data_IF_408758447909
#
_entry.id   IF_408758447909
#
_cell.length_a   1.000
_cell.length_b   1.000
_cell.length_c   1.000
_cell.angle_alpha   90.00
_cell.angle_beta   90.00
_cell.angle_gamma   90.00
#
_symmetry.space_group_name_H-M   'P 1'
#
loop_
_entity.id
_entity.type
_entity.pdbx_description
1 polymer ?
#
# COMPACT_ATOMS: atom_id res chain seq x y z
N UNK A 1 -6.61 13.96 -23.59
CA UNK A 1 -6.08 12.98 -23.95
C UNK A 1 -5.81 12.06 -23.10
N UNK A 2 -6.61 11.20 -22.56
CA UNK A 2 -6.29 10.21 -21.13
C UNK A 2 -5.06 9.66 -21.09
N UNK A 3 -3.63 10.42 -20.94
CA UNK A 3 -2.52 9.60 -20.47
C UNK A 3 -2.69 8.47 -19.50
N UNK A 4 -2.70 7.12 -19.78
CA UNK A 4 -2.88 6.21 -18.98
C UNK A 4 -2.56 6.55 -17.56
N UNK A 5 -2.92 7.11 -16.24
CA UNK A 5 -2.28 7.39 -14.78
C UNK A 5 -0.99 6.76 -14.72
N UNK A 6 -1.11 5.48 -14.90
CA UNK A 6 0.11 4.40 -14.78
C UNK A 6 1.08 4.72 -15.64
N UNK A 7 1.14 4.87 -16.66
CA UNK A 7 2.15 5.29 -17.85
C UNK A 7 2.70 6.49 -17.71
N UNK A 8 1.97 7.41 -17.37
CA UNK A 8 2.64 9.09 -17.15
C UNK A 8 3.46 8.35 -15.70
N UNK A 9 2.39 7.86 -14.40
CA UNK A 9 3.72 7.79 -12.98
C UNK A 9 4.76 6.91 -13.67
N UNK A 10 4.82 5.97 -14.85
CA UNK A 10 5.92 5.47 -14.54
C UNK A 10 6.76 5.69 -14.94
N UNK A 11 6.63 6.84 -16.42
CA UNK A 11 7.43 7.68 -17.18
C UNK A 11 8.13 8.58 -16.01
N UNK A 12 7.33 9.32 -15.36
CA UNK A 12 7.81 9.70 -14.13
C UNK A 12 9.14 9.62 -13.62
N UNK A 13 8.80 8.16 -13.01
CA UNK A 13 9.49 7.47 -12.14
C UNK A 13 11.20 7.34 -12.72
N UNK A 14 11.04 6.86 -14.27
CA UNK A 14 12.36 6.55 -14.93
C UNK A 14 13.09 7.45 -15.54
N UNK A 15 12.70 8.34 -15.56
CA UNK A 15 12.74 9.38 -15.67
C UNK A 15 14.18 10.11 -14.96
N UNK A 16 13.27 9.73 -13.37
CA UNK A 16 14.26 10.08 -12.56
C UNK A 16 15.37 9.56 -12.19
N UNK A 17 16.18 10.55 -11.56
CA UNK A 17 17.76 9.73 -11.09
C UNK A 17 17.88 8.97 -10.40
N UNK A 18 18.66 8.04 -10.55
CA UNK A 18 18.86 7.51 -8.86
C UNK A 18 17.50 6.44 -8.58
N UNK A 19 16.59 6.32 -9.15
CA UNK A 19 15.07 5.94 -8.93
C UNK A 19 15.24 4.45 -8.63
N UNK A 20 16.30 3.64 -8.42
CA UNK A 20 16.11 2.21 -8.45
C UNK A 20 16.87 2.41 -7.10
N UNK A 21 18.06 3.10 -6.83
CA UNK A 21 18.53 3.60 -5.12
C UNK A 21 17.84 4.26 -4.18
N UNK A 22 17.01 4.80 -4.89
CA UNK A 22 15.99 5.33 -4.12
C UNK A 22 14.68 4.24 -3.59
N UNK A 23 13.83 3.37 -4.15
CA UNK A 23 13.40 2.76 -4.04
C UNK A 23 13.20 1.45 -2.68
N UNK A 24 15.18 1.14 -2.96
CA UNK A 24 15.88 0.65 -1.98
C UNK A 24 15.96 1.36 -0.99
N UNK A 25 16.25 2.26 -0.60
CA UNK A 25 16.35 3.56 0.81
C UNK A 25 14.94 3.39 1.13
N UNK A 26 13.93 3.74 0.14
CA UNK A 26 12.66 3.96 0.77
C UNK A 26 12.35 2.63 0.86
N UNK A 27 12.02 1.45 1.04
CA UNK A 27 12.30 0.00 1.23
C UNK A 27 13.18 -0.13 2.45
N UNK A 28 14.34 -0.20 2.46
CA UNK A 28 14.75 -0.43 3.68
C UNK A 28 14.70 0.43 4.83
N UNK A 29 13.59 2.00 4.73
CA UNK A 29 13.26 3.22 5.26
C UNK A 29 12.19 2.42 6.02
N UNK A 30 11.02 1.92 5.30
CA UNK A 30 10.18 1.15 5.42
C UNK A 30 9.67 -0.20 6.11
N UNK A 31 11.23 -0.68 6.51
CA UNK A 31 11.43 -1.71 7.57
C UNK A 31 11.06 -0.94 9.12
N UNK A 32 11.27 0.02 9.51
CA UNK A 32 11.14 1.09 10.09
C UNK A 32 9.59 1.18 10.51
N UNK A 33 9.32 0.48 11.78
CA UNK A 33 7.46 0.38 11.52
C UNK A 33 6.75 1.26 11.53
N UNK A 34 7.19 2.27 12.11
CA UNK A 34 6.05 3.80 12.52
C UNK A 34 6.97 5.06 11.46
N UNK A 35 8.10 5.21 11.70
CA UNK A 35 8.85 6.52 11.45
C UNK A 35 9.19 6.10 9.98
N UNK A 36 9.66 5.04 9.37
CA UNK A 36 10.13 4.83 8.02
C UNK A 36 8.78 4.82 7.34
N UNK A 37 7.18 4.24 7.69
CA UNK A 37 6.36 4.45 6.63
C UNK A 37 5.52 5.70 6.80
N UNK A 38 5.86 6.40 7.89
CA UNK A 38 5.89 8.21 8.29
C UNK A 38 6.52 8.41 7.05
N UNK A 39 7.52 8.50 7.05
CA UNK A 39 8.50 9.60 5.82
C UNK A 39 8.25 8.85 4.31
N UNK A 40 8.06 7.75 4.31
CA UNK A 40 7.67 7.01 2.84
C UNK A 40 6.63 7.40 2.59
N UNK A 41 5.48 8.00 3.56
CA UNK A 41 4.20 8.16 3.35
C UNK A 41 3.85 10.19 2.80
N UNK A 42 4.96 10.72 3.74
CA UNK A 42 5.21 11.96 3.28
C UNK A 42 5.89 12.24 2.36
N UNK A 43 6.94 11.70 1.51
CA UNK A 43 7.40 11.65 0.70
C UNK A 43 6.65 11.26 -0.24
N UNK A 44 5.68 10.32 -0.90
CA UNK A 44 5.15 9.99 -1.83
C UNK A 44 3.72 10.91 -2.27
N UNK A 45 2.89 11.44 -0.73
CA UNK A 45 1.91 12.40 -0.93
C UNK A 45 2.46 13.38 -0.77
N UNK A 46 3.86 14.02 -0.84
CA UNK A 46 4.39 15.14 -0.83
C UNK A 46 4.48 15.32 -2.34
N UNK A 47 4.80 14.18 -3.08
CA UNK A 47 5.43 13.89 -4.62
C UNK A 47 3.63 14.02 -5.49
N UNK A 48 2.77 13.41 -4.85
CA UNK A 48 1.48 13.28 -5.38
C UNK A 48 0.74 14.66 -5.06
N UNK A 49 0.72 15.40 -4.20
CA UNK A 49 0.70 16.96 -4.16
C UNK A 49 0.99 17.95 -5.33
N UNK A 50 2.33 17.26 -5.52
CA UNK A 50 2.79 18.46 -6.69
C UNK A 50 1.79 18.31 -8.33
N UNK A 51 1.75 17.23 -8.43
CA UNK A 51 0.83 16.63 -9.48
C UNK A 51 -0.04 17.07 -9.56
N UNK A 52 -0.85 16.90 -8.86
CA UNK A 52 -2.47 17.47 -8.06
C UNK A 52 -2.52 18.70 -8.02
N UNK A 53 -1.47 19.56 -8.03
CA UNK A 53 -1.83 21.13 -8.74
C UNK A 53 -0.99 21.42 -10.13
N UNK A 54 -0.95 19.97 -10.95
CA UNK A 54 -0.44 20.97 -12.14
C UNK A 54 1.69 21.03 -12.09
N UNK A 55 1.62 20.66 -11.44
CA UNK A 55 3.30 20.77 -11.45
C UNK A 55 3.82 19.45 -11.60
N UNK A 56 4.12 18.90 -12.98
CA UNK A 56 5.11 18.04 -13.10
C UNK A 56 6.81 18.07 -12.41
N UNK A 57 6.89 17.06 -11.96
CA UNK A 57 8.21 17.22 -11.02
C UNK A 57 8.54 15.76 -11.28
N UNK A 58 10.34 15.67 -11.48
CA UNK A 58 11.11 14.51 -11.05
C UNK A 58 10.29 13.47 -9.66
N UNK A 59 10.92 12.61 -9.24
CA UNK A 59 10.97 12.14 -7.84
C UNK A 59 11.86 12.77 -6.81
N UNK A 60 11.63 13.37 -5.88
CA UNK A 60 12.20 14.42 -5.08
C UNK A 60 13.80 13.77 -4.76
N UNK A 61 14.88 14.44 -4.88
CA UNK A 61 16.22 14.31 -4.53
C UNK A 61 16.27 13.82 -3.72
N UNK A 62 16.17 14.24 -2.51
CA UNK A 62 15.73 14.04 -1.14
C UNK A 62 15.44 13.06 -0.65
N UNK A 63 14.70 11.89 0.22
CA UNK A 63 13.86 11.11 0.93
C UNK A 63 13.75 12.18 2.60
N UNK A 64 14.33 12.78 2.63
CA UNK A 64 14.05 13.46 4.17
C UNK A 64 14.12 15.09 3.59
N UNK A 65 13.98 15.72 2.34
CA UNK A 65 13.70 16.60 2.12
C UNK A 65 12.60 17.37 2.93
N UNK A 66 12.67 18.45 4.04
CA UNK A 66 11.58 18.85 4.65
C UNK A 66 11.82 20.70 4.10
N UNK A 67 11.51 20.69 3.02
CA UNK A 67 11.54 21.62 2.02
C UNK A 67 10.39 23.06 2.14
N UNK A 68 9.37 22.06 2.64
CA UNK A 68 7.97 22.47 2.99
C UNK A 68 7.90 22.80 4.31
N UNK A 69 8.82 22.05 5.29
CA UNK A 69 8.40 21.73 6.64
C UNK A 69 7.00 21.11 6.87
N UNK A 70 6.23 20.42 6.08
CA UNK A 70 5.07 18.98 6.06
C UNK A 70 5.24 18.03 5.92
N UNK A 71 6.26 17.41 5.51
CA UNK A 71 7.08 15.80 5.56
C UNK A 71 6.76 15.29 6.30
N UNK A 72 7.00 15.52 7.39
CA UNK A 72 6.25 14.07 8.78
C UNK A 72 5.42 14.38 8.92
N UNK A 73 4.69 15.59 8.88
CA UNK A 73 3.07 16.17 9.36
C UNK A 73 2.32 15.25 8.40
N UNK A 74 2.28 15.90 6.91
CA UNK A 74 1.93 14.60 6.01
C UNK A 74 2.05 13.17 5.71
N UNK A 75 3.31 12.79 6.54
CA UNK A 75 3.15 11.26 7.31
C UNK A 75 2.67 10.80 7.87
N UNK A 76 2.21 11.33 9.12
CA UNK A 76 1.73 10.75 10.19
C UNK A 76 0.18 11.17 9.70
N UNK A 77 0.03 12.22 9.26
CA UNK A 77 -1.75 12.25 8.50
C UNK A 77 -2.54 10.87 7.69
N UNK A 78 -1.43 10.70 6.49
CA UNK A 78 -1.59 9.64 5.95
C UNK A 78 -0.84 8.53 6.97
N UNK A 79 -0.75 8.13 7.34
CA UNK A 79 -0.34 7.07 8.46
C UNK A 79 -1.48 6.64 9.16
N UNK A 80 -2.41 7.80 9.81
CA UNK A 80 -3.20 7.13 10.24
C UNK A 80 -4.59 7.11 9.49
N UNK A 81 -4.57 7.45 8.31
CA UNK A 81 -5.77 7.31 7.06
C UNK A 81 -5.61 6.09 6.98
N UNK A 82 -4.16 5.90 6.37
CA UNK A 82 -3.87 4.24 5.95
C UNK A 82 -4.65 3.36 7.45
N UNK A 83 -4.26 4.12 8.92
CA UNK A 83 -4.42 2.49 9.93
C UNK A 83 -6.16 2.76 9.78
N UNK A 84 -6.74 3.61 9.83
CA UNK A 84 -8.18 3.99 9.96
C UNK A 84 -8.77 2.96 9.00
N UNK A 85 -8.94 3.03 7.64
CA UNK A 85 -8.87 2.46 6.12
C UNK A 85 -8.93 0.97 6.05
N UNK A 86 -7.34 0.90 6.31
CA UNK A 86 -6.77 0.06 5.56
C UNK A 86 -6.94 -1.64 6.76
N UNK A 87 -6.92 -0.53 8.45
CA UNK A 87 -6.72 -1.57 9.58
C UNK A 87 -7.97 -1.55 10.44
N UNK A 88 -8.45 -0.48 10.74
CA UNK A 88 -9.09 -0.93 11.65
C UNK A 88 -10.65 -0.92 10.87
N UNK A 89 -10.85 -0.38 9.86
CA UNK A 89 -12.49 -0.24 9.61
C UNK A 89 -12.76 -1.50 9.07
N UNK A 90 -12.03 -1.98 8.14
CA UNK A 90 -12.02 -3.85 7.67
C UNK A 90 -12.27 -4.82 8.70
N UNK A 91 -11.20 -4.51 10.07
CA UNK A 91 -11.01 -5.62 10.64
C UNK A 91 -11.95 -5.88 11.55
N UNK A 92 -13.04 -4.29 12.17
CA UNK A 92 -14.41 -4.14 12.68
C UNK A 92 -15.45 -4.75 11.86
N UNK A 93 -15.27 -5.04 10.09
CA UNK A 93 -16.31 -5.63 9.36
C UNK A 93 -16.40 -6.86 9.55
N UNK A 94 -15.01 -7.22 9.14
CA UNK A 94 -14.57 -8.61 9.33
C UNK A 94 -15.32 -9.32 11.22
N UNK A 95 -15.10 -8.66 12.26
CA UNK A 95 -15.41 -8.86 13.80
C UNK A 95 -16.69 -9.43 13.36
N UNK A 96 -17.76 -8.52 13.00
CA UNK A 96 -18.60 -8.55 12.68
C UNK A 96 -19.58 -9.52 12.07
N UNK A 97 -18.69 -9.87 11.07
CA UNK A 97 -19.37 -11.08 9.88
C UNK A 97 -18.79 -12.08 10.51
N UNK A 98 -17.88 -12.31 11.47
CA UNK A 98 -17.81 -13.44 12.00
C UNK A 98 -18.05 -14.30 12.68
N UNK A 99 -18.70 -13.08 13.83
CA UNK A 99 -19.61 -13.46 14.71
C UNK A 99 -21.14 -13.37 14.23
N UNK A 100 -21.85 -12.52 13.24
CA UNK A 100 -22.85 -13.33 12.44
C UNK A 100 -22.92 -14.45 11.94
N UNK A 101 -21.83 -15.27 11.08
CA UNK A 101 -21.59 -16.45 10.91
C UNK A 101 -21.73 -17.47 11.63
N UNK A 102 -21.11 -17.16 12.94
CA UNK A 102 -21.17 -18.12 14.10
C UNK A 102 -19.99 -19.16 14.22
N UNK A 103 -19.06 -17.83 13.89
CA UNK A 103 -17.39 -18.36 13.82
C UNK A 103 -16.48 -17.52 15.44
N UNK A 104 -17.10 -16.95 16.24
CA UNK A 104 -16.45 -16.28 17.22
C UNK A 104 -15.43 -15.38 16.78
N UNK A 105 -14.77 -15.01 17.82
CA UNK A 105 -13.65 -12.84 17.82
C UNK A 105 -12.32 -14.09 16.80
N UNK A 106 -12.11 -15.60 16.98
CA UNK A 106 -11.48 -16.36 16.71
C UNK A 106 -10.38 -15.66 15.39
N UNK A 107 -11.48 -15.08 14.43
CA UNK A 107 -11.37 -14.60 12.98
C UNK A 107 -10.42 -13.13 13.06
N UNK A 108 -10.74 -11.96 14.03
CA UNK A 108 -9.98 -11.15 14.09
C UNK A 108 -8.29 -10.97 13.82
N UNK A 109 -7.76 -11.78 14.57
CA UNK A 109 -6.24 -12.45 15.04
C UNK A 109 -5.80 -12.81 13.41
N UNK A 110 -6.32 -13.40 13.06
CA UNK A 110 -6.18 -14.05 11.63
C UNK A 110 -6.25 -13.32 10.10
N UNK A 111 -7.00 -12.13 10.20
CA UNK A 111 -7.42 -11.38 9.16
C UNK A 111 -6.21 -9.93 9.54
N UNK A 112 -5.90 -9.82 10.45
CA UNK A 112 -4.75 -8.52 10.63
C UNK A 112 -3.67 -9.31 11.01
N UNK A 113 -2.97 -10.25 11.64
CA UNK A 113 -2.00 -10.63 11.91
C UNK A 113 -1.24 -11.66 11.79
N UNK A 114 -2.03 -12.56 10.57
CA UNK A 114 -1.53 -13.64 9.63
C UNK A 114 -1.63 -14.64 10.61
N UNK A 115 -2.57 -15.44 11.47
CA UNK A 115 -2.68 -16.18 12.24
C UNK A 115 -3.11 -17.46 11.03
N UNK A 116 -2.29 -18.84 11.41
CA UNK A 116 -2.62 -19.26 10.61
C UNK A 116 -3.46 -20.76 10.61
N UNK A 117 -5.02 -20.21 11.18
CA UNK A 117 -5.92 -20.90 10.87
C UNK A 117 -6.66 -21.20 10.50
N UNK A 118 -6.92 -20.47 8.90
CA UNK A 118 -7.88 -20.36 7.96
C UNK A 118 -6.79 -20.89 6.27
N UNK A 119 -6.11 -21.90 6.54
CA UNK A 119 -5.91 -22.48 5.33
C UNK A 119 -7.19 -23.24 3.83
N UNK A 120 -7.92 -23.36 5.25
CA UNK A 120 -8.91 -23.92 4.32
C UNK A 120 -10.17 -23.80 4.67
N UNK A 121 -10.81 -23.17 5.57
CA UNK A 121 -12.06 -22.28 6.20
C UNK A 121 -13.09 -21.47 5.61
N UNK A 122 -13.06 -21.99 3.88
CA UNK A 122 -14.50 -20.68 3.49
C UNK A 122 -13.85 -20.66 1.98
N UNK A 123 -13.82 -20.50 0.98
CA UNK A 123 -13.77 -19.88 -0.22
C UNK A 123 -14.20 -18.49 -0.07
N UNK A 124 -15.08 -18.70 0.11
CA UNK A 124 -16.52 -17.56 0.78
C UNK A 124 -15.89 -16.60 1.56
N UNK A 125 -15.35 -16.55 2.41
CA UNK A 125 -14.44 -15.84 3.50
C UNK A 125 -13.62 -15.21 3.14
N UNK A 126 -12.80 -15.95 2.25
CA UNK A 126 -11.61 -15.05 1.80
C UNK A 126 -12.05 -14.62 0.52
N UNK A 127 -12.88 -14.29 0.22
CA UNK A 127 -13.60 -13.87 -1.33
C UNK A 127 -14.14 -12.07 -0.47
N UNK A 128 -14.82 -12.50 0.45
CA UNK A 128 -15.64 -11.72 1.08
C UNK A 128 -14.74 -10.21 2.00
N UNK A 129 -13.35 -10.75 2.39
CA UNK A 129 -12.22 -10.08 2.76
C UNK A 129 -11.48 -9.43 2.10
N UNK A 130 -11.36 -10.28 0.56
CA UNK A 130 -10.66 -9.30 -0.45
C UNK A 130 -11.48 -8.61 -0.86
N UNK A 131 -12.78 -8.43 -1.24
CA UNK A 131 -13.77 -7.47 -1.62
C UNK A 131 -13.80 -6.62 -0.30
N UNK A 132 -13.66 -6.44 0.89
CA UNK A 132 -13.55 -5.50 2.12
C UNK A 132 -12.21 -4.97 1.83
N UNK A 133 -11.10 -5.57 1.78
CA UNK A 133 -10.15 -5.09 1.36
C UNK A 133 -10.22 -4.43 0.28
N UNK A 134 -10.65 -4.69 -1.16
CA UNK A 134 -10.42 -3.57 -2.30
C UNK A 134 -11.43 -2.66 -1.96
N UNK A 135 -12.99 -2.41 -1.19
CA UNK A 135 -13.47 -0.98 -0.90
C UNK A 135 -12.47 -0.38 -0.23
N UNK A 136 -12.03 -0.85 1.34
CA UNK A 136 -11.28 -0.32 1.92
C UNK A 136 -10.01 0.97 0.73
N UNK A 137 -9.74 0.40 0.81
CA UNK A 137 -8.38 0.82 -0.41
C UNK A 137 -8.98 2.26 -1.05
N UNK A 138 -10.12 1.82 -2.16
CA UNK A 138 -10.31 2.83 -2.67
C UNK A 138 -10.90 3.92 -1.89
N UNK A 139 -11.11 4.13 -0.92
CA UNK A 139 -11.47 5.00 0.23
C UNK A 139 -10.05 5.44 0.99
N UNK A 140 -9.09 4.98 0.97
CA UNK A 140 -8.30 5.19 1.67
C UNK A 140 -7.48 5.80 0.61
N UNK A 141 -7.26 5.66 -0.87
CA UNK A 141 -6.33 6.35 -1.76
C UNK A 141 -7.22 7.97 -2.07
N UNK A 142 -8.44 7.47 -1.32
CA UNK A 142 -9.45 8.79 -2.04
C UNK A 142 -9.08 10.39 -0.76
N UNK A 143 -9.56 9.28 0.56
CA UNK A 143 -8.93 10.16 1.91
C UNK A 143 -7.49 10.55 1.90
N UNK A 144 -6.27 10.00 1.85
CA UNK A 144 -5.21 10.60 2.03
C UNK A 144 -4.90 10.94 0.85
N UNK A 145 -5.22 10.87 -0.06
CA UNK A 145 -4.72 12.67 -1.16
C UNK A 145 -5.25 13.36 -0.60
N UNK A 146 -6.81 13.56 -0.48
CA UNK A 146 -7.83 15.03 -0.28
C UNK A 146 -7.07 15.36 1.46
N UNK A 147 -6.78 14.59 2.41
CA UNK A 147 -6.15 14.82 3.89
C UNK A 147 -4.52 15.60 3.44
N UNK A 148 -3.93 14.82 2.36
CA UNK A 148 -2.67 15.18 1.99
C UNK A 148 -2.15 16.89 1.62
N UNK A 149 -3.78 17.27 0.35
CA UNK A 149 -3.88 18.64 -0.05
C UNK A 149 -4.25 19.32 0.89
N UNK A 150 -4.68 19.21 2.00
CA UNK A 150 -5.32 20.09 2.83
C UNK A 150 -4.71 20.54 3.79
N UNK A 151 -3.48 19.23 4.25
CA UNK A 151 -2.96 18.82 5.15
C UNK A 151 -3.70 18.80 6.36
N UNK A 152 -3.93 18.25 6.64
CA UNK A 152 -5.33 18.43 7.80
C UNK A 152 -5.73 16.58 7.57
N UNK A 153 -6.00 15.92 9.00
CA UNK A 153 -6.83 14.74 9.30
C UNK A 153 -8.07 15.04 8.75
N UNK A 154 -9.12 15.65 9.15
CA UNK A 154 -10.58 15.92 9.20
C UNK A 154 -10.99 15.77 7.40
N UNK A 155 -10.54 16.29 6.42
CA UNK A 155 -11.00 15.94 5.29
C UNK A 155 -10.91 14.66 4.66
N UNK A 156 -9.96 13.37 5.24
CA UNK A 156 -9.90 12.65 4.98
C UNK A 156 -10.87 11.49 5.68
N UNK A 157 -11.96 12.40 6.22
CA UNK A 157 -13.07 11.31 7.19
C UNK A 157 -14.32 12.04 6.58
N UNK A 158 -14.35 12.57 5.78
CA UNK A 158 -15.81 13.39 5.36
C UNK A 158 -16.27 12.19 4.43
N UNK A 159 -16.60 10.88 4.58
CA UNK A 159 -17.14 10.40 3.36
C UNK A 159 -18.08 10.52 2.41
N UNK A 160 -18.98 11.59 2.41
CA UNK A 160 -19.54 12.13 1.66
C UNK A 160 -19.36 12.92 0.57
N UNK A 161 -18.18 13.56 0.55
CA UNK A 161 -17.06 14.46 -0.16
C UNK A 161 -16.24 13.17 -1.06
N UNK A 162 -15.28 11.87 0.14
CA UNK A 162 -14.64 10.90 -0.92
C UNK A 162 -15.79 9.98 -1.72
N UNK A 163 -17.14 9.87 -1.14
CA UNK A 163 -17.85 9.75 -2.11
C UNK A 163 -18.24 10.04 -3.28
N UNK A 164 -18.34 11.56 -3.60
CA UNK A 164 -19.08 12.19 -5.01
C UNK A 164 -17.74 12.51 -5.30
N UNK A 165 -16.36 12.42 -4.99
CA UNK A 165 -15.15 12.36 -6.09
C UNK A 165 -15.24 10.88 -6.91
N UNK A 166 -15.52 9.87 -6.35
CA UNK A 166 -15.53 8.30 -6.38
C UNK A 166 -16.76 8.25 -7.51
N UNK A 167 -17.32 8.92 -7.47
CA UNK A 167 -18.92 8.59 -8.21
C UNK A 167 -18.39 9.84 -9.51
N UNK A 168 -17.83 10.85 -9.77
CA UNK A 168 -17.36 11.43 -10.78
C UNK A 168 -16.25 10.76 -11.81
N UNK A 169 -15.55 9.92 -10.96
CA UNK A 169 -14.35 9.40 -11.94
C UNK A 169 -14.09 7.74 -11.11
N UNK A 170 -14.97 6.92 -11.37
CA UNK A 170 -15.22 5.57 -11.05
C UNK A 170 -13.96 4.84 -11.75
N UNK A 171 -14.23 5.00 -12.72
CA UNK A 171 -13.39 3.95 -13.86
C UNK A 171 -11.83 4.40 -14.03
N UNK A 172 -11.52 5.74 -13.67
CA UNK A 172 -9.93 6.09 -13.22
C UNK A 172 -9.85 5.13 -12.23
N UNK A 173 -10.59 5.82 -10.98
CA UNK A 173 -9.96 5.46 -9.89
C UNK A 173 -9.94 3.80 -9.84
N UNK A 174 -10.51 2.96 -10.20
CA UNK A 174 -10.99 1.37 -10.18
C UNK A 174 -9.10 0.95 -10.94
N UNK A 175 -9.26 1.88 -11.81
CA UNK A 175 -7.64 1.30 -13.05
C UNK A 175 -6.49 1.68 -12.13
N UNK A 176 -6.96 2.62 -11.32
CA UNK A 176 -5.87 3.00 -10.45
C UNK A 176 -5.49 1.71 -9.10
N UNK A 177 -6.75 1.43 -8.53
CA UNK A 177 -6.37 0.58 -7.68
C UNK A 177 -6.40 -0.92 -7.99
N UNK A 178 -6.88 -1.83 -9.28
CA UNK A 178 -6.47 -2.27 -9.88
C UNK A 178 -5.15 -3.03 -10.68
N UNK A 179 -4.66 -1.81 -10.81
CA UNK A 179 -3.22 -2.43 -11.14
C UNK A 179 -2.39 -2.22 -9.43
N UNK A 180 -2.34 -1.18 -8.93
CA UNK A 180 -2.06 -1.25 -7.40
C UNK A 180 -1.90 -2.73 -7.35
N UNK A 181 -3.07 -3.53 -6.98
CA UNK A 181 -3.51 -4.52 -6.49
C UNK A 181 -2.92 -5.64 -7.29
N UNK A 182 -3.01 -5.72 -8.96
CA UNK A 182 -1.76 -6.52 -9.65
C UNK A 182 -0.85 -6.76 -9.00
N UNK A 183 0.43 -5.18 -8.82
CA UNK A 183 1.72 -5.04 -8.91
C UNK A 183 1.59 -5.92 -6.93
N UNK A 184 0.88 -5.59 -6.06
CA UNK A 184 1.13 -6.19 -5.22
C UNK A 184 0.90 -7.99 -5.33
N UNK A 185 -0.23 -8.39 -5.81
CA UNK A 185 -0.29 -9.77 -6.52
C UNK A 185 0.56 -10.42 -7.01
N UNK A 186 1.62 -9.44 -7.94
CA UNK A 186 2.63 -10.56 -8.30
C UNK A 186 3.67 -10.47 -7.04
N UNK A 187 4.10 -9.47 -6.78
CA UNK A 187 5.02 -9.19 -5.61
C UNK A 187 4.48 -10.63 -4.40
N UNK A 188 3.83 -10.85 -4.46
CA UNK A 188 2.58 -11.38 -3.45
C UNK A 188 3.23 -13.09 -3.99
N UNK A 189 3.05 -13.32 -5.14
CA UNK A 189 3.37 -14.71 -5.81
C UNK A 189 4.60 -15.03 -5.86
N UNK A 190 5.87 -14.02 -5.82
CA UNK A 190 7.45 -13.71 -6.09
C UNK A 190 7.66 -14.62 -4.22
N UNK A 191 7.20 -14.08 -3.63
CA UNK A 191 7.37 -14.50 -2.55
C UNK A 191 6.67 -15.35 -2.16
N UNK A 192 5.55 -15.85 -2.41
CA UNK A 192 4.78 -17.12 -2.37
C UNK A 192 5.66 -18.45 -2.95
N UNK A 193 6.16 -18.24 -4.11
CA UNK A 193 7.26 -19.38 -5.12
C UNK A 193 8.29 -19.02 -4.17
N UNK A 194 9.68 -18.33 -3.49
CA UNK A 194 10.34 -18.24 -2.47
C UNK A 194 10.19 -19.07 -1.43
N UNK A 195 8.94 -18.86 -0.94
CA UNK A 195 8.79 -19.35 0.57
C UNK A 195 8.37 -21.07 0.01
N UNK A 196 8.23 -21.05 -0.92
CA UNK A 196 7.86 -22.66 -1.40
C UNK A 196 9.10 -23.91 -2.12
N UNK A 197 9.73 -22.99 -2.40
CA UNK A 197 11.38 -22.97 -2.55
C UNK A 197 12.11 -23.36 -1.68
N UNK A 198 11.92 -22.28 -0.47
CA UNK A 198 12.66 -23.41 0.81
C UNK A 198 11.68 -23.89 1.35
N UNK A 199 10.55 -24.25 1.22
CA UNK A 199 9.69 -25.68 1.64
C UNK A 199 10.51 -26.95 1.09
N UNK A 200 10.27 -27.26 -0.06
CA UNK A 200 10.93 -27.82 -0.78
C UNK A 200 12.01 -28.23 -0.12
N UNK A 201 13.12 -27.36 0.02
CA UNK A 201 14.69 -27.40 0.35
C UNK A 201 14.27 -28.20 1.74
N UNK A 202 13.92 -27.53 2.48
CA UNK A 202 13.94 -28.12 4.31
C UNK A 202 13.19 -29.57 4.04
N UNK A 203 12.03 -29.50 3.28
CA UNK A 203 11.41 -31.08 3.24
C UNK A 203 12.35 -31.82 2.57
N UNK A 204 13.39 -31.73 1.87
CA UNK A 204 14.34 -32.78 1.36
C UNK A 204 15.07 -32.81 2.30
N UNK A 205 15.95 -32.31 2.99
CA UNK A 205 16.92 -31.76 3.69
C UNK A 205 16.35 -32.78 4.83
N UNK A 206 14.95 -32.62 5.35
CA UNK A 206 14.38 -33.82 6.34
C UNK A 206 13.97 -35.54 5.81
N UNK A 207 14.00 -35.64 4.58
CA UNK A 207 14.57 -37.07 4.05
C UNK A 207 15.36 -37.57 3.79
N UNK A 208 16.88 -36.78 3.65
CA UNK A 208 18.13 -37.05 4.01
C UNK A 208 18.30 -37.39 5.28
N UNK A 209 17.53 -37.18 6.57
CA UNK A 209 17.97 -37.28 8.13
C UNK A 209 19.09 -36.04 8.54
N UNK A 210 19.15 -34.95 7.60
CA UNK A 210 20.18 -34.16 8.20
C UNK A 210 19.50 -34.01 9.60
N UNK A 211 18.45 -33.51 10.14
CA UNK A 211 18.14 -32.59 11.49
C UNK A 211 18.17 -34.28 12.71
N UNK A 212 18.04 -35.15 12.29
CA UNK A 212 18.20 -36.45 13.41
C UNK A 212 19.36 -37.21 13.64
N UNK A 213 20.33 -36.82 12.33
CA UNK A 213 21.32 -37.97 12.82
C UNK A 213 22.65 -37.45 14.29
N UNK A 214 22.68 -36.65 15.10
CA UNK A 214 23.11 -36.31 16.06
C UNK A 214 24.51 -36.37 16.33
N UNK A 215 25.12 -36.57 14.27
CA UNK A 215 26.38 -36.14 14.42
C UNK A 215 27.25 -34.86 14.48
N UNK A 216 28.09 -34.65 14.63
CA UNK A 216 29.02 -33.81 14.04
C UNK A 216 29.02 -32.73 12.78
N UNK A 217 29.07 -34.07 11.60
CA UNK A 217 28.62 -33.14 10.06
C UNK A 217 27.04 -32.83 10.36
N UNK A 218 26.33 -33.61 10.62
CA UNK A 218 24.64 -33.01 10.32
C UNK A 218 24.48 -31.72 11.42
N UNK A 219 24.96 -31.66 12.22
CA UNK A 219 25.32 -29.93 13.12
C UNK A 219 25.84 -28.93 12.41
N UNK A 220 26.99 -29.03 11.93
CA UNK A 220 27.62 -28.16 10.86
C UNK A 220 26.87 -27.94 9.51
N UNK A 221 26.17 -29.50 8.66
CA UNK A 221 25.42 -29.57 7.79
C UNK A 221 24.09 -28.08 7.93
N UNK A 222 23.52 -28.70 8.93
CA UNK A 222 22.11 -27.83 9.81
C UNK A 222 22.73 -26.57 9.43
N UNK A 223 23.44 -25.94 10.60
CA UNK A 223 24.40 -25.01 11.18
C UNK A 223 24.88 -24.28 9.45
N UNK A 224 25.07 -24.45 8.42
CA UNK A 224 25.78 -23.65 7.59
C UNK A 224 24.50 -23.46 6.03
N UNK A 225 23.50 -24.47 6.38
CA UNK A 225 22.26 -24.13 5.66
C UNK A 225 21.44 -23.04 6.06
N UNK A 226 21.36 -23.29 7.36
CA UNK A 226 20.53 -22.17 8.39
C UNK A 226 21.43 -20.76 8.26
N UNK A 227 22.53 -20.58 7.82
CA UNK A 227 23.55 -19.25 7.79
C UNK A 227 23.48 -19.04 6.34
N UNK A 228 23.44 -19.83 5.14
CA UNK A 228 22.76 -19.77 3.97
C UNK A 228 21.16 -19.03 4.04
N UNK A 229 20.67 -20.00 4.26
CA UNK A 229 18.91 -19.57 4.34
C UNK A 229 18.87 -18.25 4.78
N UNK A 230 19.37 -17.72 6.04
CA UNK A 230 19.01 -16.92 6.53
C UNK A 230 19.83 -15.63 5.50
N UNK A 231 21.36 -15.70 4.78
CA UNK A 231 21.36 -14.62 3.85
C UNK A 231 20.21 -14.58 2.68
N UNK A 232 20.14 -15.27 2.15
CA UNK A 232 18.67 -15.46 1.13
C UNK A 232 17.76 -14.48 1.47
N UNK A 233 17.27 -15.20 3.00
CA UNK A 233 16.46 -14.11 3.44
C UNK A 233 16.00 -12.95 3.46
N UNK A 234 17.43 -12.44 3.80
CA UNK A 234 17.76 -11.13 4.11
C UNK A 234 17.87 -10.57 2.60
N UNK A 235 18.46 -11.00 1.67
CA UNK A 235 18.45 -10.49 0.92
C UNK A 235 17.16 -10.37 0.16
N UNK A 236 15.94 -11.77 0.19
CA UNK A 236 14.82 -11.55 -0.01
C UNK A 236 14.02 -10.32 0.23
N UNK A 237 14.20 -10.22 1.80
CA UNK A 237 13.57 -8.97 2.33
C UNK A 237 13.95 -8.06 1.85
N UNK A 238 15.26 -7.38 1.72
CA UNK A 238 15.44 -6.15 1.18
C UNK A 238 14.98 -5.82 -0.39
N UNK A 239 14.86 -7.13 -1.33
CA UNK A 239 14.52 -6.65 -2.50
C UNK A 239 12.84 -6.63 -2.35
N UNK A 240 12.20 -7.11 -2.02
CA UNK A 240 10.57 -7.00 -1.55
C UNK A 240 10.31 -5.78 -0.83
N UNK A 241 11.29 -4.92 0.08
CA UNK A 241 11.10 -4.05 0.54
C UNK A 241 11.05 -2.93 -0.61
N UNK A 242 12.31 -3.16 -1.21
CA UNK A 242 12.04 -2.14 -2.61
C UNK A 242 10.84 -2.25 -3.16
N UNK A 243 10.63 -3.39 -3.67
CA UNK A 243 9.35 -3.65 -4.81
C UNK A 243 7.69 -2.98 -4.09
N UNK A 244 7.70 -3.21 -2.63
CA UNK A 244 6.60 -2.53 -1.68
C UNK A 244 6.93 -0.73 -1.99
N UNK A 245 7.79 -0.25 -1.62
CA UNK A 245 7.81 1.10 -1.59
C UNK A 245 7.73 1.47 -3.33
N UNK A 246 7.99 0.86 -4.63
CA UNK A 246 8.24 0.79 -5.31
C UNK A 246 6.59 1.03 -5.78
N UNK A 247 5.72 0.10 -5.25
CA UNK A 247 4.35 -0.12 -5.51
C UNK A 247 4.06 0.95 -5.54
N UNK A 248 4.31 1.69 -3.68
CA UNK A 248 3.83 2.45 -2.69
C UNK A 248 3.87 4.04 -4.11
N UNK A 249 5.31 4.14 -4.34
CA UNK A 249 5.19 5.19 -4.97
C UNK A 249 4.31 5.15 -6.18
N UNK A 250 4.35 4.38 -6.91
CA UNK A 250 3.77 3.90 -8.21
C UNK A 250 2.11 4.35 -8.10
N UNK A 251 1.85 3.67 -7.04
CA UNK A 251 -0.07 3.88 -6.95
C UNK A 251 -0.13 5.25 -6.41
N UNK A 252 0.36 5.77 -5.86
CA UNK A 252 0.23 7.42 -5.24
C UNK A 252 0.49 8.15 -5.97
N UNK A 253 1.55 8.08 -7.21
CA UNK A 253 1.85 9.08 -8.16
C UNK A 253 0.76 9.16 -9.18
N UNK A 254 0.10 7.87 -9.58
CA UNK A 254 -0.67 7.69 -10.57
C UNK A 254 -2.03 8.16 -9.87
N UNK A 255 -2.20 7.92 -8.56
CA UNK A 255 -3.34 8.02 -8.01
C UNK A 255 -3.48 10.38 -8.15
N UNK A 256 -2.04 10.88 -7.81
CA UNK A 256 -1.93 12.34 -8.36
C UNK A 256 -2.49 13.02 -9.45
N UNK A 257 -2.02 12.02 -10.78
CA UNK A 257 -2.93 12.38 -11.67
C UNK A 257 -4.27 11.92 -11.72
N UNK A 258 -4.62 10.76 -10.99
CA UNK A 258 -6.54 11.12 -11.22
C UNK A 258 -6.98 12.17 -9.81
N UNK A 259 -6.19 12.90 -9.20
CA UNK A 259 -6.64 13.67 -8.67
C UNK A 259 -6.60 15.12 -9.22
N UNK A 260 -5.23 15.25 -9.98
CA UNK A 260 -5.38 16.20 -10.62
C UNK A 260 -7.08 16.93 -11.51
N UNK A 261 -7.01 15.80 -12.04
CA UNK A 261 -8.62 16.15 -12.40
C UNK A 261 -10.07 17.04 -12.04
N UNK A 262 -9.70 16.94 -11.30
CA UNK A 262 -10.43 17.71 -9.45
C UNK A 262 -10.26 19.43 -9.66
N UNK A 263 -9.36 19.60 -10.51
CA UNK A 263 -9.26 21.09 -10.22
C UNK A 263 -8.47 21.62 -8.84
N UNK A 264 -7.73 20.91 -8.65
CA UNK A 264 -7.03 21.12 -7.18
C UNK A 264 -7.02 22.81 -6.90
N UNK A 265 -6.16 23.47 -7.63
CA UNK A 265 -5.80 24.83 -7.19
C UNK A 265 -7.34 25.45 -7.38
N UNK A 266 -8.27 25.30 -7.45
CA UNK A 266 -9.72 25.90 -7.09
C UNK A 266 -10.47 25.51 -6.15
N UNK A 267 -9.76 24.58 -5.28
CA UNK A 267 -10.76 23.60 -4.12
C UNK A 267 -10.77 24.79 -2.76
N UNK A 268 -11.35 25.12 -2.25
CA UNK A 268 -11.80 26.32 -1.27
C UNK A 268 -11.63 25.77 0.20
N UNK A 269 -12.40 25.92 1.45
CA UNK A 269 -12.40 25.27 2.27
C UNK A 269 -12.21 23.87 2.19
N UNK A 270 -12.61 23.30 3.32
CA UNK A 270 -12.75 21.37 3.04
C UNK A 270 -14.12 21.26 3.23
N UNK A 271 -14.74 22.35 3.67
CA UNK A 271 -16.19 22.39 3.93
C UNK A 271 -17.34 23.01 2.63
N UNK A 272 -16.14 23.68 1.85
CA UNK A 272 -17.11 23.78 0.71
C UNK A 272 -17.17 23.03 -0.88
N UNK A 273 -17.97 23.38 -1.32
CA UNK A 273 -18.37 22.11 -2.73
C UNK A 273 -17.02 22.47 -3.57
N UNK A 274 -16.62 21.12 -3.97
CA UNK A 274 -15.55 21.43 -4.91
C UNK A 274 -16.21 21.15 -6.50
N UNK A 275 -15.05 22.26 -7.22
CA UNK A 275 -15.29 22.48 -8.66
C UNK A 275 -16.36 21.80 -9.38
N UNK A 276 -16.62 20.54 -9.52
CA UNK A 276 -17.02 19.29 -10.03
C UNK A 276 -18.74 19.90 -9.75
N UNK A 277 -18.44 19.43 -8.33
CA UNK A 277 -20.08 19.33 -7.48
C UNK A 277 -20.95 20.87 -7.67
N UNK A 278 -20.12 21.99 -7.93
CA UNK A 278 -20.52 23.37 -8.42
C UNK A 278 -21.46 23.05 -9.44
N UNK A 279 -20.66 22.66 -10.58
CA UNK A 279 -20.94 22.26 -12.04
C UNK A 279 -22.39 21.30 -12.14
N UNK A 280 -22.04 20.51 -11.78
CA UNK A 280 -23.52 19.37 -11.28
C UNK A 280 -24.82 19.99 -10.38
N UNK A 281 -24.42 21.13 -10.14
CA UNK A 281 -25.87 21.40 -9.50
C UNK A 281 -26.28 22.85 -10.16
N UNK A 282 -25.54 23.14 -11.15
CA UNK A 282 -26.13 24.51 -12.13
C UNK A 282 -26.85 23.66 -12.73
N UNK A 283 -26.28 22.29 -13.54
CA UNK A 283 -26.72 21.63 -14.53
C UNK A 283 -28.31 20.84 -14.22
N UNK A 284 -28.59 20.99 -12.98
CA UNK A 284 -29.89 21.04 -12.57
C UNK A 284 -31.01 21.29 -12.00
N UNK A 285 -30.58 22.90 -12.46
CA UNK A 285 -31.50 23.74 -12.57
C UNK A 285 -31.97 24.47 -13.78
#
# INVERSE_FOLDING_TARGET
MQKGYFKAAWNDIKQSEGWLGKMFLLGLLSLIPIFGQVVLFGYAYGWLRDIAWGVETPLPPRIFGNEDGQLYRRGLIVFVINTVFCLIAPGVVEGVFSVMAGRGLDTVSGAVFGGTGHVLSGNISGLFSLLILVIASLFYLVAAARASIYGRLGPGFQLSRLWAMMRHDTKGLVRVVCVGVALTVCMGAILGGFALGMGVVVAALTALGVWGSGGMASALAVMLFALAAMMVCLVALVVLSAASAFITIMTVRAMGYWVQQFDVPAWRGQDDPMPFEMASGQAQR
#
